data_IF_536002133452
#
_entry.id   IF_536002133452
#
_cell.length_a   1.000
_cell.length_b   1.000
_cell.length_c   1.000
_cell.angle_alpha   90.00
_cell.angle_beta   90.00
_cell.angle_gamma   90.00
#
_symmetry.space_group_name_H-M   'P 1'
#
loop_
_entity.id
_entity.type
_entity.pdbx_description
1 polymer ?
#
# COMPACT_ATOMS: atom_id res chain seq x y z
N UNK A 1 -10.62 9.18 -20.36
CA UNK A 1 -9.73 8.72 -19.16
C UNK A 1 -9.65 9.75 -18.13
N UNK A 2 -9.32 11.01 -18.40
CA UNK A 2 -9.30 12.28 -17.06
C UNK A 2 -10.26 12.96 -16.75
N UNK A 3 -11.75 12.39 -17.70
CA UNK A 3 -13.38 13.09 -17.57
C UNK A 3 -14.05 12.13 -16.88
N UNK A 4 -13.45 10.71 -16.58
CA UNK A 4 -14.25 9.74 -16.37
C UNK A 4 -13.95 9.51 -14.54
N UNK A 5 -12.48 9.75 -14.73
CA UNK A 5 -11.86 9.74 -13.33
C UNK A 5 -12.54 11.12 -12.56
N UNK A 6 -12.44 12.07 -12.92
CA UNK A 6 -12.84 13.55 -12.03
C UNK A 6 -14.48 13.19 -11.82
N UNK A 7 -14.93 12.85 -12.45
CA UNK A 7 -16.60 12.94 -11.94
C UNK A 7 -16.77 11.14 -11.24
N UNK A 8 -15.94 10.60 -11.10
CA UNK A 8 -15.88 9.27 -10.17
C UNK A 8 -15.55 9.79 -9.16
N UNK A 9 -14.55 10.49 -8.63
CA UNK A 9 -12.84 10.75 -7.82
C UNK A 9 -13.08 11.65 -7.17
N UNK A 10 -14.12 13.19 -7.54
CA UNK A 10 -14.02 14.51 -7.20
C UNK A 10 -13.93 14.56 -5.73
N UNK A 11 -14.61 13.68 -5.03
CA UNK A 11 -14.40 13.81 -3.28
C UNK A 11 -13.25 13.49 -2.95
N UNK A 12 -12.97 12.81 -3.03
CA UNK A 12 -11.12 12.51 -2.66
C UNK A 12 -10.41 13.38 -3.55
N UNK A 13 -9.99 13.45 -4.77
CA UNK A 13 -9.20 14.10 -5.06
C UNK A 13 -9.12 15.70 -4.58
N UNK A 14 -9.59 16.31 -4.20
CA UNK A 14 -9.51 17.85 -3.39
C UNK A 14 -10.13 17.69 -2.27
N UNK A 15 -9.57 16.08 -1.58
CA UNK A 15 -9.97 16.53 -0.08
C UNK A 15 -9.47 17.41 0.59
N UNK A 16 -7.98 17.96 0.23
CA UNK A 16 -6.91 18.59 0.47
C UNK A 16 -7.62 20.15 0.84
N UNK A 17 -8.39 20.52 0.51
CA UNK A 17 -9.21 21.85 -0.05
C UNK A 17 -9.99 21.81 1.44
N UNK A 18 -11.05 21.17 1.69
CA UNK A 18 -11.71 20.83 2.51
C UNK A 18 -10.92 20.41 3.92
N UNK A 19 -10.16 19.81 3.63
CA UNK A 19 -9.75 19.20 5.10
C UNK A 19 -7.99 19.07 5.22
N UNK A 20 -7.59 19.88 6.40
CA UNK A 20 -6.32 20.65 7.10
C UNK A 20 -5.29 19.69 6.87
N UNK A 21 -5.99 18.42 7.70
CA UNK A 21 -5.48 17.12 7.73
C UNK A 21 -4.01 16.15 6.63
N UNK A 22 -5.28 16.60 5.71
CA UNK A 22 -4.92 15.75 4.41
C UNK A 22 -3.96 16.93 3.54
N UNK A 23 -2.27 16.43 3.53
CA UNK A 23 -1.33 16.57 2.44
C UNK A 23 -1.75 16.91 0.97
N UNK A 24 -1.44 18.17 0.49
CA UNK A 24 -1.46 18.55 -0.88
C UNK A 24 -1.20 17.51 -2.15
N UNK A 25 -0.21 17.06 -1.22
CA UNK A 25 0.64 16.10 -2.52
C UNK A 25 0.94 14.57 -1.93
N UNK A 26 0.74 13.92 -2.81
CA UNK A 26 0.32 11.93 -3.16
C UNK A 26 1.81 12.10 -2.64
N UNK A 27 3.25 12.92 -2.16
CA UNK A 27 4.15 11.98 -1.45
C UNK A 27 4.26 11.14 -0.85
N UNK A 28 3.74 11.03 0.01
CA UNK A 28 3.63 9.98 1.19
C UNK A 28 3.08 8.29 0.73
N UNK A 29 2.17 8.60 -0.14
CA UNK A 29 1.65 6.90 -1.03
C UNK A 29 2.78 6.97 -1.62
N UNK A 30 3.39 7.92 -2.84
CA UNK A 30 4.12 7.44 -3.77
C UNK A 30 5.54 6.64 -2.78
N UNK A 31 6.10 7.96 -1.76
CA UNK A 31 7.56 6.97 -1.10
C UNK A 31 7.24 5.85 -0.69
N UNK A 32 5.52 5.58 -0.63
CA UNK A 32 5.40 4.36 0.34
C UNK A 32 5.20 3.04 -0.90
N UNK A 33 5.14 3.58 -2.20
CA UNK A 33 5.13 2.48 -2.98
C UNK A 33 5.91 2.31 -3.87
N UNK A 34 7.17 3.00 -3.57
CA UNK A 34 8.68 3.04 -4.47
C UNK A 34 9.15 1.66 -4.46
N UNK A 35 9.41 1.02 -3.28
CA UNK A 35 10.29 -0.39 -3.21
C UNK A 35 9.88 -0.86 -3.99
N UNK A 36 8.56 -1.02 -4.17
CA UNK A 36 7.40 -2.54 -5.17
C UNK A 36 7.91 -1.95 -6.34
N UNK A 37 7.79 -0.31 -6.85
CA UNK A 37 8.42 -0.41 -7.82
C UNK A 37 10.05 -0.67 -8.65
N UNK A 38 10.78 -0.26 -7.67
CA UNK A 38 12.06 -0.70 -7.62
C UNK A 38 12.05 -2.17 -7.66
N UNK A 39 11.74 -3.04 -7.15
CA UNK A 39 11.68 -4.79 -6.51
C UNK A 39 11.10 -4.97 -8.13
N UNK A 40 10.10 -4.64 -8.80
CA UNK A 40 9.51 -4.89 -9.71
C UNK A 40 10.42 -4.56 -11.45
N UNK A 41 11.63 -3.17 -10.78
CA UNK A 41 12.34 -3.10 -11.78
C UNK A 41 13.35 -3.65 -11.91
N UNK A 42 13.99 -4.15 -10.78
CA UNK A 42 15.51 -4.52 -10.63
C UNK A 42 15.03 -6.11 -10.80
N UNK A 43 14.32 -6.64 -10.29
CA UNK A 43 14.26 -8.04 -9.85
C UNK A 43 13.30 -8.96 -11.31
N UNK A 44 12.26 -8.05 -11.69
CA UNK A 44 11.48 -8.66 -12.97
C UNK A 44 10.34 -8.80 -11.87
N UNK A 45 9.91 -8.79 -10.83
CA UNK A 45 8.55 -9.24 -9.72
C UNK A 45 8.66 -10.37 -9.30
N UNK A 46 7.59 -11.09 -9.28
CA UNK A 46 7.06 -12.64 -8.71
C UNK A 46 7.09 -12.96 -9.98
N UNK A 47 6.95 -14.55 -10.34
CA UNK A 47 6.75 -15.17 -11.37
C UNK A 47 5.51 -15.83 -11.24
N UNK A 48 5.12 -15.81 -10.13
CA UNK A 48 3.54 -16.91 -9.81
C UNK A 48 2.90 -15.80 -8.74
N UNK A 49 1.74 -16.27 -8.87
CA UNK A 49 0.57 -15.65 -7.86
C UNK A 49 0.80 -15.83 -6.82
N UNK A 50 1.17 -17.07 -6.43
CA UNK A 50 1.49 -17.29 -4.61
C UNK A 50 3.20 -15.93 -4.29
N UNK A 51 3.76 -16.14 -5.31
CA UNK A 51 5.00 -14.97 -4.70
C UNK A 51 4.57 -13.96 -4.47
N UNK A 52 3.58 -13.37 -5.69
CA UNK A 52 3.34 -12.13 -5.76
C UNK A 52 2.10 -11.36 -4.48
N UNK A 53 1.42 -12.55 -4.12
CA UNK A 53 1.08 -12.27 -2.41
C UNK A 53 1.63 -12.30 -1.56
N UNK A 54 2.49 -13.57 -1.17
CA UNK A 54 3.65 -13.51 -0.25
C UNK A 54 4.39 -12.12 -0.35
N UNK A 55 4.69 -11.31 -1.26
CA UNK A 55 4.87 -10.00 -1.46
C UNK A 55 4.66 -8.86 -0.99
N UNK A 56 3.33 -9.22 -1.24
CA UNK A 56 2.54 -8.05 -1.24
C UNK A 56 1.62 -8.18 0.57
N UNK A 57 2.02 -8.99 0.63
CA UNK A 57 1.93 -9.46 2.49
C UNK A 57 2.50 -8.90 3.31
N UNK A 58 3.93 -9.41 3.24
CA UNK A 58 5.30 -8.92 4.01
C UNK A 58 5.20 -7.59 4.02
N UNK A 59 5.20 -6.68 2.71
CA UNK A 59 5.40 -5.14 2.70
C UNK A 59 4.23 -4.25 3.31
N UNK A 60 3.06 -4.97 3.07
CA UNK A 60 2.00 -4.87 3.79
C UNK A 60 2.25 -4.50 5.41
N UNK A 61 2.40 -5.76 5.93
CA UNK A 61 2.71 -5.68 7.40
C UNK A 61 4.12 -4.50 8.13
N UNK A 62 5.18 -4.85 6.86
CA UNK A 62 6.15 -4.03 7.48
C UNK A 62 6.09 -2.36 7.14
N UNK A 63 5.52 -1.88 6.38
CA UNK A 63 4.86 -0.47 6.17
C UNK A 63 3.78 -0.09 7.26
N UNK A 64 2.98 -1.24 7.60
CA UNK A 64 2.44 -1.08 8.80
C UNK A 64 2.61 -0.97 10.24
N UNK A 65 3.45 -1.68 10.03
CA UNK A 65 4.50 -1.68 11.07
C UNK A 65 5.61 -0.30 11.36
N UNK A 66 6.03 0.22 10.26
CA UNK A 66 7.09 1.27 10.15
C UNK A 66 6.20 1.97 10.67
N UNK A 67 4.83 2.64 10.08
CA UNK A 67 4.42 3.84 10.45
C UNK A 67 3.59 3.60 12.11
N UNK A 68 3.20 2.65 12.41
CA UNK A 68 3.30 2.44 13.74
C UNK A 68 4.18 2.47 14.60
N UNK A 69 5.49 2.75 14.11
CA UNK A 69 7.21 2.56 15.02
C UNK A 69 6.98 1.49 15.79
N UNK A 70 6.19 0.53 15.42
CA UNK A 70 6.57 -0.63 16.26
C UNK A 70 7.46 -1.79 15.71
N UNK A 71 8.20 -2.82 16.12
CA UNK A 71 9.00 -4.02 15.77
C UNK A 71 8.47 -4.80 14.61
N UNK A 72 8.85 -4.96 13.60
CA UNK A 72 8.38 -5.57 12.51
C UNK A 72 8.47 -7.39 12.66
N UNK A 73 9.68 -7.47 13.12
CA UNK A 73 10.10 -9.01 13.51
C UNK A 73 8.87 -9.83 14.31
N UNK A 74 8.65 -8.60 15.67
CA UNK A 74 7.50 -9.08 16.60
C UNK A 74 5.95 -9.36 16.23
N UNK A 75 6.05 -8.01 15.00
CA UNK A 75 4.80 -8.17 15.05
C UNK A 75 3.84 -8.82 13.67
N UNK A 76 4.87 -9.23 13.22
CA UNK A 76 4.48 -10.42 11.96
C UNK A 76 3.93 -11.32 12.46
N UNK A 77 4.20 -12.31 13.40
CA UNK A 77 3.34 -13.28 13.92
C UNK A 77 1.81 -12.91 14.23
N UNK A 78 1.87 -12.47 14.95
CA UNK A 78 0.13 -11.58 15.43
C UNK A 78 -0.22 -11.13 13.75
N UNK A 79 -0.31 -10.49 13.41
CA UNK A 79 -0.29 -9.83 12.16
C UNK A 79 -0.82 -10.94 10.85
N UNK A 80 -0.46 -11.77 10.40
CA UNK A 80 -0.14 -13.15 9.73
C UNK A 80 -1.38 -14.31 9.91
N UNK A 81 -1.85 -14.26 11.29
CA UNK A 81 -2.95 -14.81 12.03
C UNK A 81 -4.34 -13.96 11.98
N UNK A 82 -4.33 -12.93 11.21
CA UNK A 82 -5.49 -12.12 11.48
C UNK A 82 -6.20 -11.94 10.11
N UNK A 83 -5.87 -12.63 8.87
CA UNK A 83 -7.01 -12.78 7.89
C UNK A 83 -7.06 -14.33 7.39
N UNK A 84 -8.77 -14.81 7.69
CA UNK A 84 -9.52 -15.61 7.04
C UNK A 84 -8.81 -15.53 5.40
N UNK A 85 -8.67 -16.77 4.82
CA UNK A 85 -8.38 -16.67 3.23
C UNK A 85 -10.09 -15.99 2.61
N UNK A 86 -9.31 -15.02 1.50
CA UNK A 86 -10.73 -14.51 0.61
C UNK A 86 -11.68 -15.79 0.29
N UNK A 87 -12.89 -15.93 0.87
CA UNK A 87 -13.87 -17.06 -0.14
C UNK A 87 -13.93 -16.62 -1.55
N UNK A 88 -12.76 -16.45 -2.34
CA UNK A 88 -12.17 -17.23 -4.07
C UNK A 88 -13.52 -17.92 -4.45
#
# INVERSE_FOLDING_TARGET
>A
FVDNLLKRKKEWLFKFVVDPEVESTNNRAERALRPSVIYRKVCGGSRSDKGAECYERILSIFYTTKLRKKSFIMDVPAMMKRRKPDPG
#
